data_IF_081912909054
#
_entry.id   IF_081912909054
#
_cell.length_a   1.000
_cell.length_b   1.000
_cell.length_c   1.000
_cell.angle_alpha   90.00
_cell.angle_beta   90.00
_cell.angle_gamma   90.00
#
_symmetry.space_group_name_H-M   'P 1'
#
loop_
_entity.id
_entity.type
_entity.pdbx_description
1 polymer ?
#
# COMPACT_ATOMS: atom_id res chain seq x y z
N UNK A 1 -41.57 -35.63 -15.40
CA UNK A 1 -40.03 -34.74 -16.03
C UNK A 1 -40.31 -33.84 -16.94
N UNK A 2 -39.77 -32.23 -16.94
CA UNK A 2 -39.69 -31.69 -18.59
C UNK A 2 -38.79 -31.68 -18.72
N UNK A 3 -38.74 -32.55 -19.70
CA UNK A 3 -37.65 -32.84 -20.45
C UNK A 3 -38.00 -31.78 -21.76
N UNK A 4 -37.47 -30.77 -21.71
CA UNK A 4 -38.32 -29.62 -22.72
C UNK A 4 -37.05 -28.95 -23.19
N UNK A 5 -36.46 -29.39 -24.64
CA UNK A 5 -34.96 -28.67 -24.94
C UNK A 5 -35.63 -27.06 -25.45
N UNK A 6 -33.90 -26.54 -24.83
CA UNK A 6 -34.14 -25.60 -25.22
C UNK A 6 -34.30 -24.60 -26.28
N UNK A 7 -34.97 -23.28 -26.47
CA UNK A 7 -35.28 -22.51 -27.53
C UNK A 7 -33.83 -21.99 -27.58
N UNK A 8 -33.78 -21.63 -28.80
CA UNK A 8 -32.58 -20.97 -28.94
C UNK A 8 -32.03 -19.45 -28.55
N UNK A 9 -33.18 -18.82 -28.14
CA UNK A 9 -33.37 -17.59 -27.40
C UNK A 9 -32.81 -17.67 -25.87
N UNK A 10 -33.26 -19.28 -25.56
CA UNK A 10 -32.63 -19.97 -23.95
C UNK A 10 -31.59 -20.24 -23.86
N UNK A 11 -30.87 -20.87 -24.99
CA UNK A 11 -29.24 -21.19 -24.76
C UNK A 11 -28.55 -19.88 -24.95
N UNK A 12 -29.01 -18.79 -26.00
CA UNK A 12 -28.21 -17.73 -25.93
C UNK A 12 -27.96 -17.09 -24.26
N UNK A 13 -29.17 -16.76 -23.82
CA UNK A 13 -29.06 -16.60 -22.52
C UNK A 13 -28.24 -16.97 -21.45
N UNK A 14 -28.70 -18.63 -21.52
CA UNK A 14 -27.77 -19.22 -21.09
C UNK A 14 -26.39 -19.13 -21.34
N UNK A 15 -25.56 -18.90 -22.26
CA UNK A 15 -24.54 -18.50 -23.11
C UNK A 15 -23.67 -17.22 -22.11
N UNK A 16 -24.87 -16.11 -22.43
CA UNK A 16 -24.73 -15.00 -21.51
C UNK A 16 -24.16 -15.15 -19.90
N UNK A 17 -25.18 -15.64 -19.69
CA UNK A 17 -24.96 -15.73 -18.25
C UNK A 17 -23.88 -16.57 -17.69
N UNK A 18 -23.40 -17.66 -18.35
CA UNK A 18 -22.37 -18.78 -18.00
C UNK A 18 -20.60 -17.69 -18.52
N UNK A 19 -20.78 -17.00 -19.51
CA UNK A 19 -19.75 -16.11 -19.13
C UNK A 19 -19.70 -15.00 -18.25
N UNK A 20 -20.94 -14.27 -18.06
CA UNK A 20 -20.69 -13.76 -16.89
C UNK A 20 -20.61 -13.71 -15.52
N UNK A 21 -20.95 -15.22 -15.22
CA UNK A 21 -20.49 -16.04 -13.90
C UNK A 21 -19.03 -16.18 -13.83
N UNK A 22 -18.04 -17.09 -15.48
CA UNK A 22 -16.91 -17.24 -15.36
C UNK A 22 -16.23 -15.82 -15.13
N UNK A 23 -16.71 -14.73 -15.13
CA UNK A 23 -16.02 -13.46 -15.25
C UNK A 23 -16.05 -12.99 -13.72
N UNK A 24 -17.70 -13.27 -13.43
CA UNK A 24 -17.43 -12.80 -11.67
C UNK A 24 -16.98 -13.82 -11.05
N UNK A 25 -16.52 -14.92 -11.44
CA UNK A 25 -15.76 -15.86 -10.59
C UNK A 25 -13.79 -15.75 -10.45
N UNK A 26 -13.65 -15.14 -11.91
CA UNK A 26 -12.00 -14.62 -11.85
C UNK A 26 -11.86 -13.41 -11.14
N UNK A 27 -12.93 -12.79 -11.01
CA UNK A 27 -12.84 -11.12 -10.79
C UNK A 27 -12.93 -11.58 -8.80
N UNK A 28 -13.53 -12.61 -8.55
CA UNK A 28 -13.61 -12.79 -7.01
C UNK A 28 -12.37 -13.47 -6.92
N UNK A 29 -11.83 -14.41 -7.40
CA UNK A 29 -10.58 -15.20 -7.52
C UNK A 29 -9.22 -14.02 -7.11
N UNK A 30 -9.48 -12.93 -8.08
CA UNK A 30 -8.45 -12.21 -8.09
C UNK A 30 -8.39 -11.10 -6.65
N UNK A 31 -9.41 -10.81 -6.37
CA UNK A 31 -10.24 -10.18 -4.89
C UNK A 31 -9.23 -10.78 -4.25
N UNK A 32 -9.92 -12.12 -3.65
CA UNK A 32 -8.98 -12.82 -2.67
C UNK A 32 -7.21 -13.37 -2.87
N UNK A 33 -7.07 -13.64 -4.21
CA UNK A 33 -5.93 -13.46 -4.36
C UNK A 33 -4.86 -12.09 -3.46
N UNK A 34 -5.58 -11.15 -4.00
CA UNK A 34 -5.16 -9.94 -3.45
C UNK A 34 -5.11 -9.57 -2.21
N UNK A 35 -5.73 -9.77 -1.26
CA UNK A 35 -6.48 -10.03 -0.38
C UNK A 35 -5.80 -10.70 0.93
N UNK A 36 -5.47 -12.00 0.17
CA UNK A 36 -4.47 -13.19 0.79
C UNK A 36 -2.98 -12.61 0.55
N UNK A 37 -2.66 -11.85 -0.16
CA UNK A 37 -1.03 -11.56 -0.11
C UNK A 37 0.07 -12.32 -0.20
N UNK A 38 -0.83 -13.38 -0.92
CA UNK A 38 0.37 -14.85 -1.15
C UNK A 38 1.03 -15.23 -3.15
N UNK A 39 2.01 -14.47 -3.03
CA UNK A 39 3.08 -14.66 -3.98
C UNK A 39 3.19 -15.62 -4.78
N UNK A 40 3.64 -16.67 -4.27
CA UNK A 40 3.60 -18.04 -5.12
C UNK A 40 2.48 -19.11 -4.95
N UNK A 41 1.80 -19.39 -6.37
CA UNK A 41 0.88 -20.68 -6.25
C UNK A 41 1.78 -21.54 -6.76
N UNK A 42 2.34 -22.69 -6.47
CA UNK A 42 2.71 -24.08 -6.93
C UNK A 42 2.17 -25.19 -7.38
N UNK A 43 0.55 -24.56 -7.19
CA UNK A 43 -0.17 -25.43 -8.28
C UNK A 43 -1.56 -24.75 -8.41
N UNK A 44 -2.11 -25.30 -9.82
CA UNK A 44 -3.17 -24.00 -10.02
C UNK A 44 -4.30 -24.48 -9.94
N UNK A 45 -4.96 -23.89 -8.78
CA UNK A 45 -6.34 -24.42 -8.88
C UNK A 45 -6.98 -23.22 -8.67
N UNK A 46 -8.31 -23.06 -8.78
CA UNK A 46 -9.36 -21.67 -9.16
C UNK A 46 -9.74 -21.41 -7.36
N UNK A 47 -8.68 -21.76 -6.24
CA UNK A 47 -9.30 -22.26 -4.24
C UNK A 47 -9.38 -20.77 -3.81
N UNK A 48 -10.40 -20.17 -3.99
CA UNK A 48 -10.94 -19.05 -3.33
C UNK A 48 -10.90 -19.33 -1.58
N UNK A 49 -11.25 -20.54 -1.22
CA UNK A 49 -11.01 -21.15 0.17
C UNK A 49 -9.75 -21.10 0.37
N UNK A 50 -8.60 -21.15 -0.03
CA UNK A 50 -7.45 -21.37 0.36
C UNK A 50 -7.00 -19.86 0.71
N UNK A 51 -7.24 -18.83 -0.45
CA UNK A 51 -7.17 -17.55 0.08
C UNK A 51 -7.84 -17.17 1.32
N UNK A 52 -8.69 -17.66 1.18
CA UNK A 52 -9.54 -17.40 2.66
C UNK A 52 -8.68 -17.72 3.98
N UNK A 53 -8.71 -18.85 4.07
CA UNK A 53 -7.81 -19.50 5.29
C UNK A 53 -6.55 -18.50 5.60
N UNK A 54 -6.01 -18.57 3.83
CA UNK A 54 -4.40 -17.89 4.45
C UNK A 54 -5.02 -16.04 5.28
N UNK A 55 -6.11 -15.41 4.14
CA UNK A 55 -6.29 -13.96 4.63
C UNK A 55 -6.99 -14.39 6.86
N UNK A 56 -7.59 -15.27 6.51
CA UNK A 56 -8.32 -15.66 8.23
C UNK A 56 -6.78 -15.43 9.04
N UNK A 57 -6.03 -16.57 8.98
CA UNK A 57 -4.86 -16.97 9.38
C UNK A 57 -4.04 -15.54 9.74
N UNK A 58 -3.22 -14.82 8.36
CA UNK A 58 -3.19 -13.14 8.79
C UNK A 58 -3.58 -12.22 9.91
N UNK A 59 -5.47 -12.74 9.42
CA UNK A 59 -6.31 -11.59 10.90
C UNK A 59 -5.74 -12.06 12.08
N UNK A 60 -5.78 -13.29 12.17
CA UNK A 60 -5.24 -13.89 13.50
C UNK A 60 -4.01 -13.68 14.25
N UNK A 61 -3.13 -13.91 13.34
CA UNK A 61 -1.60 -13.15 13.76
C UNK A 61 -1.47 -11.77 13.82
N UNK A 62 -2.12 -11.05 13.20
CA UNK A 62 -2.24 -9.77 13.14
C UNK A 62 -2.89 -8.99 14.01
N UNK A 63 -3.95 -9.50 14.82
CA UNK A 63 -4.66 -8.95 15.91
C UNK A 63 -3.99 -8.76 16.87
N UNK A 64 -3.99 -7.54 17.57
CA UNK A 64 -4.02 -7.38 18.77
C UNK A 64 -4.71 -7.25 19.91
N UNK A 65 -4.52 -8.12 20.22
CA UNK A 65 -6.28 -8.51 21.26
C UNK A 65 -5.75 -8.38 22.87
N UNK A 66 -4.67 -8.73 23.16
CA UNK A 66 -3.78 -7.58 24.19
C UNK A 66 -2.22 -7.39 24.28
N UNK A 67 -2.12 -6.44 25.34
CA UNK A 67 -0.93 -5.74 25.45
C UNK A 67 -0.28 -5.64 26.82
N UNK A 68 1.23 -6.19 27.01
CA UNK A 68 1.88 -6.03 28.34
C UNK A 68 2.50 -5.08 28.40
N UNK A 69 2.31 -3.99 29.53
CA UNK A 69 2.70 -2.93 29.72
C UNK A 69 3.77 -2.79 31.28
N UNK A 70 4.64 -3.02 31.47
CA UNK A 70 5.21 -2.64 32.83
C UNK A 70 4.69 -4.06 34.08
N UNK A 71 4.30 -4.88 33.06
CA UNK A 71 4.13 -6.27 33.47
C UNK A 71 2.32 -6.03 33.94
N UNK A 72 1.38 -5.10 34.04
CA UNK A 72 0.56 -5.00 33.49
C UNK A 72 -0.39 -5.44 32.15
N UNK A 73 -1.43 -6.18 32.00
CA UNK A 73 -2.62 -6.96 31.29
C UNK A 73 -3.29 -5.64 30.57
N UNK A 74 -3.33 -5.00 29.64
CA UNK A 74 -4.44 -4.73 28.70
C UNK A 74 -4.71 -5.07 27.80
N UNK A 75 -6.41 -5.48 28.19
CA UNK A 75 -7.43 -5.95 26.84
C UNK A 75 -8.08 -5.16 26.14
N UNK A 76 -8.52 -3.91 26.55
CA UNK A 76 -9.20 -2.78 26.09
C UNK A 76 -9.13 -2.42 25.26
N UNK A 77 -9.05 -2.84 23.97
CA UNK A 77 -9.08 -2.08 22.35
C UNK A 77 -8.72 -0.20 22.54
N UNK A 78 -9.50 0.30 23.04
CA UNK A 78 -9.11 2.02 23.06
C UNK A 78 -7.80 2.01 24.08
N UNK A 79 -8.09 1.63 25.02
CA UNK A 79 -6.37 1.42 25.78
C UNK A 79 -5.46 1.45 25.22
N UNK A 80 -4.93 -0.29 24.31
CA UNK A 80 -4.25 -0.51 23.73
C UNK A 80 -3.86 0.30 22.67
N UNK A 81 -4.92 0.95 21.80
CA UNK A 81 -4.17 1.93 21.10
C UNK A 81 -3.99 3.49 21.62
N UNK A 82 -4.45 3.64 22.76
CA UNK A 82 -3.79 5.08 23.35
C UNK A 82 -2.54 4.29 23.63
N UNK A 83 -2.22 3.22 24.60
CA UNK A 83 -1.16 3.49 24.64
C UNK A 83 0.25 3.28 23.97
N UNK A 84 -0.29 2.65 22.55
CA UNK A 84 0.52 2.21 21.74
C UNK A 84 1.13 3.71 20.90
N UNK A 85 -0.18 4.53 20.56
CA UNK A 85 -0.41 5.45 20.38
C UNK A 85 0.89 6.38 20.84
N UNK A 86 0.79 6.90 22.16
CA UNK A 86 2.01 7.49 23.31
C UNK A 86 3.57 6.69 22.99
N UNK A 87 3.30 5.44 23.18
CA UNK A 87 4.36 4.71 22.63
C UNK A 87 5.37 5.18 21.73
N UNK A 88 4.57 4.83 20.61
CA UNK A 88 5.23 5.37 19.50
C UNK A 88 5.25 7.07 19.11
N UNK A 89 4.41 7.96 19.98
CA UNK A 89 4.85 9.51 20.08
C UNK A 89 5.88 9.67 20.70
N UNK A 90 6.46 8.97 22.22
CA UNK A 90 7.50 9.24 22.42
C UNK A 90 8.65 8.77 21.75
N UNK A 91 8.79 7.73 21.22
CA UNK A 91 9.48 7.16 20.35
C UNK A 91 10.39 7.65 19.05
N UNK A 92 9.71 8.90 18.73
CA UNK A 92 9.48 9.22 17.65
C UNK A 92 9.65 11.20 17.90
N UNK A 93 9.41 11.36 18.94
CA UNK A 93 9.81 12.55 19.62
C UNK A 93 11.35 12.55 19.90
N UNK A 94 12.04 13.65 19.62
CA UNK A 94 13.64 14.32 20.07
C UNK A 94 13.41 14.90 21.34
N UNK A 95 14.03 14.35 22.78
CA UNK A 95 14.06 14.79 23.80
C UNK A 95 15.21 16.18 24.16
N UNK A 96 16.26 16.01 22.96
CA UNK A 96 17.21 16.36 22.84
C UNK A 96 17.17 18.36 21.73
N UNK A 97 16.72 18.94 22.79
CA UNK A 97 17.12 20.79 21.95
C UNK A 97 18.32 20.92 21.47
N UNK A 98 19.22 20.58 22.28
CA UNK A 98 20.84 20.46 21.67
C UNK A 98 21.60 20.22 20.56
N UNK A 99 21.33 20.51 19.50
CA UNK A 99 22.02 20.38 18.08
C UNK A 99 23.49 20.86 17.65
N UNK A 100 24.15 19.70 17.49
CA UNK A 100 25.72 20.45 17.12
C UNK A 100 26.01 21.15 16.03
N UNK A 101 26.04 22.67 15.99
CA UNK A 101 26.39 23.27 14.44
C UNK A 101 26.91 22.58 13.92
N UNK A 102 26.52 21.48 12.70
CA UNK A 102 27.49 21.20 11.08
C UNK A 102 27.55 21.73 10.08
N UNK A 103 29.12 22.90 10.33
CA UNK A 103 29.61 23.41 9.49
C UNK A 103 30.61 22.61 8.20
N UNK A 104 29.67 22.83 7.24
CA UNK A 104 29.83 21.96 6.06
C UNK A 104 31.40 22.51 5.22
N UNK A 105 32.39 22.96 6.12
CA UNK A 105 33.72 23.13 5.83
C UNK A 105 34.19 22.03 5.26
N UNK A 106 34.51 22.18 3.57
CA UNK A 106 35.88 21.30 3.05
C UNK A 106 35.15 20.40 2.44
N UNK A 107 33.69 20.13 2.33
CA UNK A 107 33.13 19.20 1.88
C UNK A 107 33.18 18.77 0.56
N UNK A 108 33.26 17.90 -0.32
CA UNK A 108 32.84 17.44 -1.02
C UNK A 108 31.77 18.07 -1.86
N UNK A 109 31.83 18.62 -2.50
CA UNK A 109 30.25 19.14 -3.66
C UNK A 109 30.50 18.17 -4.96
N UNK A 110 28.87 18.62 -5.06
CA UNK A 110 28.33 18.23 -6.43
C UNK A 110 28.91 19.53 -7.68
N UNK A 111 29.49 18.93 -8.95
CA UNK A 111 29.36 19.59 -9.51
C UNK A 111 28.40 20.33 -9.89
N UNK A 112 28.66 21.42 -10.81
CA UNK A 112 27.40 22.44 -11.33
C UNK A 112 26.37 21.41 -12.06
N UNK A 113 26.70 20.93 -13.26
CA UNK A 113 26.24 19.82 -13.88
C UNK A 113 25.61 18.91 -13.31
N UNK A 114 25.85 18.49 -12.19
CA UNK A 114 25.61 17.23 -11.58
C UNK A 114 24.24 17.82 -10.66
N UNK A 115 23.84 18.93 -10.00
CA UNK A 115 23.23 19.98 -9.50
C UNK A 115 21.87 20.29 -10.29
N UNK A 116 22.38 20.95 -11.58
CA UNK A 116 21.33 20.85 -12.30
C UNK A 116 20.79 19.65 -12.83
N UNK A 117 21.37 18.42 -13.65
CA UNK A 117 20.81 17.51 -13.62
C UNK A 117 20.03 16.62 -12.13
N UNK A 118 20.20 16.82 -11.14
CA UNK A 118 19.01 16.73 -9.68
C UNK A 118 17.98 17.70 -9.42
N UNK A 119 18.24 18.73 -10.27
CA UNK A 119 17.10 19.83 -10.05
C UNK A 119 15.94 20.21 -11.14
N UNK A 120 16.71 19.25 -11.90
CA UNK A 120 15.68 19.24 -13.30
C UNK A 120 14.46 18.72 -13.71
N UNK A 121 13.62 19.32 -14.19
CA UNK A 121 11.96 18.96 -14.01
C UNK A 121 11.32 17.54 -14.37
N UNK A 122 11.07 16.79 -13.94
CA UNK A 122 10.40 15.39 -13.64
C UNK A 122 9.74 15.49 -15.48
N UNK A 123 10.71 14.69 -16.29
CA UNK A 123 9.74 13.89 -17.30
C UNK A 123 8.81 12.60 -17.46
N UNK A 124 8.04 12.33 -18.32
CA UNK A 124 6.95 11.74 -18.87
C UNK A 124 7.65 10.35 -18.41
N UNK A 125 8.74 10.00 -18.80
CA UNK A 125 9.48 9.03 -18.76
C UNK A 125 10.03 8.36 -17.83
N UNK A 126 10.31 9.60 -16.53
CA UNK A 126 11.01 9.25 -15.50
C UNK A 126 9.40 8.87 -14.43
N UNK A 127 8.43 9.76 -14.92
CA UNK A 127 7.78 9.04 -13.89
C UNK A 127 6.56 7.95 -14.34
N UNK A 128 6.84 7.30 -15.17
CA UNK A 128 6.41 6.49 -16.03
C UNK A 128 7.41 5.07 -15.41
N UNK A 129 8.82 5.30 -15.73
CA UNK A 129 9.74 4.31 -14.93
C UNK A 129 9.03 4.42 -13.94
N UNK A 130 9.14 4.90 -12.52
CA UNK A 130 8.88 4.88 -11.61
C UNK A 130 7.71 4.04 -11.34
N UNK A 131 6.63 4.03 -11.39
CA UNK A 131 5.59 3.50 -12.02
C UNK A 131 5.85 1.69 -12.48
N UNK A 132 6.24 1.60 -13.30
CA UNK A 132 6.81 0.49 -13.77
C UNK A 132 7.73 -0.27 -12.90
N UNK A 133 8.51 0.22 -12.13
CA UNK A 133 9.56 -0.59 -11.25
C UNK A 133 8.85 -0.51 -10.18
N UNK A 134 7.69 0.26 -9.56
CA UNK A 134 6.96 0.01 -8.32
C UNK A 134 6.25 -1.42 -8.40
N UNK A 135 6.18 -2.38 -7.03
CA UNK A 135 5.36 -3.56 -7.17
C UNK A 135 3.75 -3.19 -6.93
N UNK A 136 3.21 -3.92 -8.23
CA UNK A 136 1.58 -3.38 -8.16
C UNK A 136 0.78 -3.78 -7.31
N UNK A 137 0.86 -5.15 -6.53
CA UNK A 137 -0.09 -5.54 -5.73
C UNK A 137 0.15 -5.26 -4.22
N UNK A 138 1.24 -4.10 -3.97
CA UNK A 138 1.64 -3.70 -2.35
C UNK A 138 -0.01 -3.37 -2.23
N UNK A 139 0.09 -3.13 -0.72
CA UNK A 139 -1.23 -2.66 0.00
C UNK A 139 -1.32 -1.48 -0.42
N UNK A 140 -2.69 -0.23 -1.06
CA UNK A 140 -2.71 0.84 -1.01
C UNK A 140 -2.84 1.60 0.10
N UNK A 141 -2.76 2.90 -0.21
CA UNK A 141 -2.47 3.55 0.93
C UNK A 141 -3.87 4.15 1.47
N UNK A 142 -4.92 5.17 1.78
CA UNK A 142 -5.81 5.36 1.90
C UNK A 142 -7.18 5.71 1.05
N UNK A 143 -6.53 6.30 -0.41
CA UNK A 143 -6.97 6.60 -1.21
C UNK A 143 -7.75 5.36 -2.24
N UNK A 144 -6.86 3.77 -1.68
CA UNK A 144 -7.53 2.65 -1.98
C UNK A 144 -6.88 2.66 -3.61
N UNK A 145 -5.57 3.18 -4.10
CA UNK A 145 -5.51 2.90 -5.54
C UNK A 145 -4.22 2.56 -5.69
N UNK A 146 -3.83 1.30 -5.90
CA UNK A 146 -2.32 0.34 -5.89
C UNK A 146 -1.72 1.01 -7.31
N UNK A 147 -0.44 0.41 -7.04
CA UNK A 147 0.06 0.55 -8.11
C UNK A 147 -0.07 -0.28 -9.44
N UNK A 148 -1.10 -0.97 -9.50
CA UNK A 148 -1.17 -1.61 -10.75
C UNK A 148 -2.57 -0.94 -11.85
N UNK A 149 -3.27 0.03 -10.95
CA UNK A 149 -4.05 0.77 -11.22
C UNK A 149 -3.22 1.73 -12.06
N UNK A 150 -2.61 2.77 -11.39
CA UNK A 150 -1.53 3.57 -12.54
C UNK A 150 -0.92 3.02 -13.75
N UNK A 151 0.25 1.61 -13.69
CA UNK A 151 0.10 0.76 -14.72
C UNK A 151 -0.66 0.43 -15.51
N UNK A 152 -2.05 0.55 -15.30
CA UNK A 152 -2.89 0.04 -16.27
C UNK A 152 -3.51 1.37 -16.86
N UNK A 153 -3.91 1.73 -16.36
CA UNK A 153 -4.64 3.47 -16.65
C UNK A 153 -3.70 4.60 -16.75
N UNK A 154 -2.63 4.16 -17.05
CA UNK A 154 -1.50 5.55 -17.45
C UNK A 154 -1.73 6.27 -18.77
N UNK A 155 -2.46 6.17 -19.82
CA UNK A 155 -2.57 6.90 -20.49
C UNK A 155 -3.89 7.59 -20.17
N UNK A 156 -4.93 7.46 -19.45
CA UNK A 156 -5.55 8.14 -18.94
C UNK A 156 -5.15 9.33 -17.81
N UNK A 157 -4.50 8.83 -16.34
CA UNK A 157 -4.29 9.50 -15.65
C UNK A 157 -3.17 10.03 -15.80
N UNK A 158 -2.27 10.04 -16.86
CA UNK A 158 -1.09 10.51 -17.12
C UNK A 158 -1.00 12.31 -16.63
N UNK A 159 -1.92 13.06 -17.34
CA UNK A 159 -1.90 13.95 -17.35
C UNK A 159 -2.07 15.02 -15.81
N UNK A 160 -3.09 14.27 -15.32
CA UNK A 160 -3.43 14.43 -13.98
C UNK A 160 -2.24 14.42 -12.93
N UNK A 161 -1.46 13.10 -13.09
CA UNK A 161 -0.44 13.18 -12.41
C UNK A 161 0.96 13.94 -12.37
N UNK A 162 1.39 14.05 -14.05
CA UNK A 162 2.60 15.12 -14.08
C UNK A 162 2.01 16.00 -13.62
N UNK A 163 0.88 17.00 -14.03
CA UNK A 163 0.24 18.51 -12.88
C UNK A 163 0.75 18.60 -11.45
N UNK A 164 0.28 16.95 -10.86
CA UNK A 164 0.44 17.23 -9.85
C UNK A 164 2.15 17.07 -9.22
N UNK A 165 2.83 15.93 -9.95
CA UNK A 165 4.35 16.21 -9.97
C UNK A 165 4.89 17.50 -9.99
N UNK A 166 4.54 18.11 -11.38
CA UNK A 166 5.29 19.48 -11.66
C UNK A 166 4.55 20.50 -10.38
N UNK A 167 3.10 20.97 -10.22
CA UNK A 167 3.07 21.36 -9.01
C UNK A 167 3.72 21.89 -7.70
N UNK A 168 3.92 20.00 -7.29
CA UNK A 168 4.97 19.79 -6.10
C UNK A 168 6.23 20.69 -6.07
N UNK A 169 6.86 20.26 -7.66
CA UNK A 169 8.27 20.61 -7.80
C UNK A 169 8.64 22.60 -7.79
N UNK A 170 7.64 23.23 -8.21
CA UNK A 170 7.69 24.46 -8.47
C UNK A 170 7.26 25.15 -7.80
N UNK A 171 6.07 25.01 -6.98
CA UNK A 171 5.61 25.48 -5.47
C UNK A 171 5.42 24.81 -4.51
N UNK A 172 5.97 23.70 -4.17
CA UNK A 172 5.95 22.99 -2.98
C UNK A 172 5.14 22.37 -1.93
N UNK A 173 3.92 22.54 -2.92
CA UNK A 173 2.97 22.52 -2.17
C UNK A 173 2.11 21.21 -2.76
N UNK A 174 1.93 20.46 -1.69
CA UNK A 174 1.62 18.90 -1.65
C UNK A 174 -0.06 18.67 -1.32
N UNK A 175 -0.52 18.22 -2.28
CA UNK A 175 -2.53 18.26 -1.69
C UNK A 175 -2.02 17.02 -0.50
N UNK A 176 -3.18 17.95 0.87
CA UNK A 176 -3.01 16.94 2.14
C UNK A 176 -3.25 16.16 1.94
N UNK A 177 -4.45 15.92 1.16
CA UNK A 177 -5.17 14.57 0.75
C UNK A 177 -4.20 13.02 0.48
N UNK A 178 -3.28 13.60 -0.26
CA UNK A 178 -2.11 12.16 -0.80
C UNK A 178 -1.03 12.23 0.27
N UNK A 179 -1.01 13.11 0.83
CA UNK A 179 -0.06 12.79 2.45
C UNK A 179 -1.25 12.39 3.79
N UNK A 180 -2.44 11.67 3.39
CA UNK A 180 -2.65 11.13 4.60
C UNK A 180 -2.05 9.54 4.21
N UNK A 181 -1.74 9.16 5.58
CA UNK A 181 -0.88 7.65 5.74
C UNK A 181 -1.72 6.67 6.79
N UNK A 182 -1.96 5.58 6.85
CA UNK A 182 -1.91 4.64 7.63
C UNK A 182 -1.21 4.00 8.39
N UNK A 183 -1.31 4.13 9.86
CA UNK A 183 -0.32 3.38 10.20
C UNK A 183 -0.67 2.11 10.35
N UNK A 184 0.01 0.93 10.18
CA UNK A 184 -0.39 -0.40 10.74
C UNK A 184 0.85 -0.68 11.62
N UNK A 185 0.21 -2.01 12.81
CA UNK A 185 1.48 -2.24 13.55
C UNK A 185 1.47 -3.60 13.44
N UNK A 186 2.46 -4.39 13.24
CA UNK A 186 2.80 -5.60 12.55
C UNK A 186 3.35 -6.15 13.52
N UNK A 187 3.07 -7.00 14.48
CA UNK A 187 4.08 -8.28 15.31
C UNK A 187 5.15 -8.73 14.41
N UNK A 188 6.36 -8.51 15.37
CA UNK A 188 7.63 -8.95 14.86
C UNK A 188 7.70 -10.76 15.28
N UNK A 189 7.59 -11.28 16.13
CA UNK A 189 7.32 -12.44 16.12
C UNK A 189 5.80 -13.16 17.13
N UNK A 190 5.62 -14.21 16.68
CA UNK A 190 4.42 -14.59 17.75
C UNK A 190 4.41 -14.70 19.02
N UNK A 191 3.49 -14.17 19.48
CA UNK A 191 2.96 -14.09 20.96
C UNK A 191 3.91 -12.54 21.54
N UNK A 192 3.69 -11.55 20.52
CA UNK A 192 4.26 -10.13 21.14
C UNK A 192 3.50 -9.90 21.53
N UNK A 193 3.61 -9.14 22.91
CA UNK A 193 2.84 -8.49 24.27
C UNK A 193 3.06 -7.09 24.23
N UNK A 194 4.76 -6.66 24.34
CA UNK A 194 4.90 -5.37 24.44
C UNK A 194 4.58 -4.57 23.32
N UNK A 195 4.50 -2.68 23.71
CA UNK A 195 4.38 -1.75 22.67
C UNK A 195 5.48 -2.00 21.49
N UNK A 196 6.98 -2.11 21.90
CA UNK A 196 8.42 -2.57 21.61
C UNK A 196 8.08 -3.56 20.44
N UNK A 197 7.64 -4.91 20.62
CA UNK A 197 7.59 -6.04 20.22
C UNK A 197 6.88 -5.53 18.43
N UNK A 198 6.17 -4.40 18.72
CA UNK A 198 5.31 -4.46 17.41
C UNK A 198 6.29 -3.33 16.25
N UNK A 199 6.30 -3.42 14.71
CA UNK A 199 6.36 -2.59 14.12
C UNK A 199 5.60 -1.74 13.14
N UNK A 200 5.53 -0.79 13.47
CA UNK A 200 4.62 0.52 12.53
C UNK A 200 4.74 0.78 11.01
N UNK A 201 4.08 0.28 10.03
CA UNK A 201 4.16 0.45 9.15
C UNK A 201 3.48 1.87 8.40
N UNK A 202 3.70 2.07 7.84
CA UNK A 202 3.24 3.42 6.53
C UNK A 202 2.83 2.88 5.54
N UNK A 203 1.33 3.23 5.69
CA UNK A 203 0.97 2.56 4.40
C UNK A 203 0.39 4.25 3.23
N UNK A 204 1.97 4.75 2.96
CA UNK A 204 1.03 5.76 2.31
C UNK A 204 0.51 5.72 0.93
N UNK A 205 -0.30 6.13 0.26
CA UNK A 205 -0.71 6.76 -1.33
C UNK A 205 0.32 6.31 -2.19
N UNK A 206 -0.18 5.89 -3.16
CA UNK A 206 0.37 5.82 -4.47
C UNK A 206 0.75 6.67 -5.06
N UNK A 207 0.31 7.90 -5.05
CA UNK A 207 0.57 9.51 -5.73
C UNK A 207 2.10 10.12 -4.93
N UNK A 208 1.87 9.90 -3.63
CA UNK A 208 2.66 10.35 -2.37
C UNK A 208 4.18 9.19 -3.30
N UNK A 209 4.54 7.86 -3.11
CA UNK A 209 4.97 7.02 -3.51
C UNK A 209 5.71 7.71 -4.93
N UNK A 210 4.92 7.42 -5.91
CA UNK A 210 5.53 8.28 -7.45
C UNK A 210 5.93 9.76 -6.79
N UNK A 211 5.48 10.72 -6.66
CA UNK A 211 5.72 11.92 -6.28
C UNK A 211 7.43 12.33 -5.54
N UNK A 212 7.80 11.29 -4.56
CA UNK A 212 8.71 11.22 -3.98
C UNK A 212 9.82 10.05 -3.95
N UNK A 213 9.25 8.99 -4.84
CA UNK A 213 10.20 7.77 -5.78
C UNK A 213 10.80 8.67 -7.15
N UNK A 214 10.13 9.51 -7.61
CA UNK A 214 10.79 10.54 -8.73
C UNK A 214 11.40 11.15 -8.44
N UNK A 215 11.51 11.55 -7.06
CA UNK A 215 12.75 12.48 -6.46
C UNK A 215 14.26 11.83 -6.87
N UNK A 216 14.23 10.51 -7.12
CA UNK A 216 15.49 9.81 -7.21
C UNK A 216 15.71 8.98 -7.95
#
# INVERSE_FOLDING_TARGET
MESRDLSKEEMMVRFTIVVELEDMAKTEEAKWRQKSKVLWLKQGDNNTKFFGRMATAHRRFNTIDRLVVRGEEIVETDEIKTTMAEFYKRVYSEPESWRPGFDMIDCPTISREEKNWLQRHFSEDVVLNVIKQCDGDKAPGPNGLTMSFFKVCWDTVKVDLLEIVHNFHQKELFEKSFNATFIVLIPKKAGDEEPKDFRPINLVGSVYKITFQANY
#
